data_IF_861391459770
#
_entry.id   IF_861391459770
#
_cell.length_a   1.000
_cell.length_b   1.000
_cell.length_c   1.000
_cell.angle_alpha   90.00
_cell.angle_beta   90.00
_cell.angle_gamma   90.00
#
_symmetry.space_group_name_H-M   'P 1'
#
loop_
_entity.id
_entity.type
_entity.pdbx_description
1 polymer ?
#
# COMPACT_ATOMS: atom_id res chain seq x y z
N UNK A 1 12.54 -3.07 31.79
CA UNK A 1 12.00 -2.31 31.04
C UNK A 1 11.92 -3.11 30.31
N UNK A 2 11.64 -3.18 30.19
CA UNK A 2 11.01 -3.80 29.16
C UNK A 2 11.50 -2.98 28.18
N UNK A 3 12.22 -2.39 28.48
CA UNK A 3 12.33 -1.94 27.42
C UNK A 3 11.71 -1.63 26.71
N UNK A 4 12.03 -0.64 26.23
CA UNK A 4 11.60 -0.52 24.93
C UNK A 4 11.43 -1.48 23.81
N UNK A 5 11.67 -2.51 24.45
CA UNK A 5 11.14 -3.64 23.47
C UNK A 5 9.86 -4.17 23.33
N UNK A 6 9.12 -3.96 24.09
CA UNK A 6 8.03 -4.16 24.20
C UNK A 6 6.66 -3.46 23.48
N UNK A 7 7.68 -1.94 22.99
CA UNK A 7 6.71 -1.01 22.20
C UNK A 7 7.04 -0.86 20.87
N UNK A 8 8.51 -1.02 20.40
CA UNK A 8 8.90 -0.57 19.22
C UNK A 8 8.32 -1.38 18.14
N UNK A 9 7.78 -2.81 18.02
CA UNK A 9 7.33 -3.64 17.09
C UNK A 9 5.87 -2.58 16.65
N UNK A 10 4.94 -1.87 17.00
CA UNK A 10 3.56 -1.31 16.67
C UNK A 10 4.70 -0.06 15.82
N UNK A 11 5.63 0.65 16.04
CA UNK A 11 6.12 1.72 15.45
C UNK A 11 6.70 1.42 14.09
N UNK A 12 7.83 0.33 14.25
CA UNK A 12 8.51 -0.37 13.16
C UNK A 12 7.51 -0.90 12.18
N UNK A 13 6.32 -1.71 12.51
CA UNK A 13 5.53 -2.03 11.78
C UNK A 13 5.01 -1.31 11.22
N UNK A 14 4.48 -0.23 11.76
CA UNK A 14 3.65 0.97 10.83
C UNK A 14 4.42 1.52 9.95
N UNK A 15 5.36 1.80 10.15
CA UNK A 15 6.62 2.41 9.13
C UNK A 15 6.91 1.64 8.44
N UNK A 16 7.35 0.31 8.23
CA UNK A 16 7.38 -0.68 7.45
C UNK A 16 6.48 -0.76 6.80
N UNK A 17 5.37 -0.94 6.56
CA UNK A 17 4.28 -1.13 6.05
C UNK A 17 3.60 0.36 4.97
N UNK A 18 3.56 1.24 5.74
CA UNK A 18 4.10 2.60 5.24
C UNK A 18 4.80 2.69 3.80
N UNK A 19 6.61 2.29 4.16
CA UNK A 19 7.15 2.59 3.06
C UNK A 19 7.03 1.01 2.34
N UNK A 20 6.55 -0.10 2.16
CA UNK A 20 6.52 -0.81 1.40
C UNK A 20 5.30 -0.51 0.31
N UNK A 21 4.10 0.46 0.56
CA UNK A 21 2.78 0.32 0.13
C UNK A 21 3.51 1.58 -0.59
N UNK A 22 4.69 2.60 -0.44
CA UNK A 22 4.69 3.81 -1.08
C UNK A 22 5.50 3.48 -2.11
N UNK A 23 6.62 2.13 -1.75
CA UNK A 23 7.49 1.68 -2.73
C UNK A 23 6.86 1.60 -3.96
N UNK A 24 5.52 0.54 -3.76
CA UNK A 24 4.80 0.19 -5.03
C UNK A 24 4.19 1.61 -5.53
N UNK A 25 4.24 2.79 -4.83
CA UNK A 25 3.49 3.70 -5.76
C UNK A 25 4.02 4.69 -6.69
N UNK A 26 5.32 4.64 -5.89
CA UNK A 26 6.79 5.13 -7.04
C UNK A 26 6.91 4.18 -8.09
N UNK A 27 6.56 3.10 -7.76
CA UNK A 27 6.78 2.26 -9.23
C UNK A 27 5.48 2.13 -10.07
N UNK A 28 4.30 2.65 -9.59
CA UNK A 28 3.42 2.53 -10.54
C UNK A 28 3.35 3.13 -11.62
N UNK A 29 2.85 2.57 -12.97
CA UNK A 29 2.53 2.60 -14.29
C UNK A 29 4.26 2.15 -15.08
N UNK A 30 4.99 2.14 -13.90
CA UNK A 30 5.98 1.52 -14.82
C UNK A 30 6.04 0.66 -15.70
N UNK A 31 6.22 0.56 -17.50
CA UNK A 31 6.68 0.10 -18.20
C UNK A 31 7.81 0.14 -18.94
N UNK A 32 8.38 -1.06 -19.55
CA UNK A 32 9.19 -1.24 -20.31
C UNK A 32 9.14 -1.22 -21.76
N UNK A 33 7.79 -1.20 -22.29
CA UNK A 33 7.58 -1.17 -23.16
C UNK A 33 5.80 -0.74 -23.43
N UNK A 34 5.09 -1.39 -24.10
CA UNK A 34 4.02 -0.92 -24.24
C UNK A 34 2.75 -1.48 -23.11
N UNK A 35 2.21 -0.95 -22.29
CA UNK A 35 1.15 -1.66 -21.11
C UNK A 35 -0.05 -0.41 -21.41
N UNK A 36 -1.04 -1.27 -21.20
CA UNK A 36 -2.60 -0.79 -21.59
C UNK A 36 -3.27 -1.14 -19.92
N UNK A 37 -3.88 0.35 -19.49
CA UNK A 37 -4.69 0.08 -18.80
C UNK A 37 -4.12 1.29 -17.35
N UNK A 38 -4.76 1.67 -16.62
CA UNK A 38 -4.14 2.29 -15.19
C UNK A 38 -3.30 1.15 -14.71
N UNK A 39 -1.89 2.49 -14.24
CA UNK A 39 -0.87 1.95 -13.63
C UNK A 39 -1.43 2.34 -11.76
N UNK A 40 -2.54 2.87 -11.78
CA UNK A 40 -2.93 3.29 -10.36
C UNK A 40 -4.50 3.43 -10.01
N UNK A 41 -5.17 2.98 -9.40
CA UNK A 41 -6.37 3.16 -9.05
C UNK A 41 -6.25 3.30 -7.50
N UNK A 42 -6.63 4.71 -7.05
CA UNK A 42 -7.79 4.86 -6.18
C UNK A 42 -8.96 4.82 -5.79
N UNK A 43 -9.43 4.01 -4.34
CA UNK A 43 -10.63 3.68 -4.48
C UNK A 43 -11.38 4.18 -3.10
N UNK A 44 -12.45 4.62 -3.22
CA UNK A 44 -13.05 4.78 -2.06
C UNK A 44 -12.42 6.32 -1.39
N UNK A 45 -12.06 6.48 -0.71
CA UNK A 45 -11.46 7.52 0.29
C UNK A 45 -10.25 7.22 0.10
N UNK A 46 -9.16 6.53 -0.53
CA UNK A 46 -8.01 6.21 -0.27
C UNK A 46 -7.63 4.73 0.47
N UNK A 47 -8.70 4.30 0.90
CA UNK A 47 -8.97 3.63 2.00
C UNK A 47 -8.37 1.52 1.00
N UNK A 48 -8.43 2.14 -0.04
CA UNK A 48 -8.00 0.75 -1.26
C UNK A 48 -7.57 1.13 -2.03
N UNK A 49 -5.93 0.71 -2.69
CA UNK A 49 -5.59 0.91 -3.87
C UNK A 49 -5.01 -0.34 -4.87
N UNK A 50 -4.75 0.32 -5.63
CA UNK A 50 -4.31 -1.05 -6.91
C UNK A 50 -3.57 -0.61 -8.10
N UNK A 51 -2.44 -1.10 -7.85
CA UNK A 51 -1.12 -0.59 -8.58
C UNK A 51 -0.29 -1.79 -9.66
N UNK A 52 -0.04 -1.19 -10.70
CA UNK A 52 0.68 -2.18 -12.27
C UNK A 52 2.28 -1.30 -12.15
N UNK A 53 2.71 -2.37 -12.32
CA UNK A 53 4.05 -2.11 -12.67
C UNK A 53 4.94 -3.05 -13.03
N UNK A 54 5.81 -3.45 -14.31
CA UNK A 54 6.57 -4.02 -15.24
C UNK A 54 7.23 -4.37 -14.04
N UNK A 55 7.64 -5.41 -12.84
CA UNK A 55 8.52 -5.76 -12.17
C UNK A 55 9.51 -6.81 -12.69
N UNK A 56 9.42 -7.26 -14.27
CA UNK A 56 10.12 -8.21 -14.63
C UNK A 56 10.96 -7.17 -15.91
N UNK A 57 10.42 -6.60 -15.99
CA UNK A 57 10.53 -5.51 -17.76
C UNK A 57 10.94 -5.86 -18.77
N UNK A 58 9.51 -6.81 -19.01
CA UNK A 58 9.24 -7.68 -20.02
C UNK A 58 8.17 -6.81 -21.04
N UNK A 59 8.27 -5.57 -20.85
CA UNK A 59 7.40 -4.81 -21.62
C UNK A 59 6.11 -4.88 -21.81
N UNK A 60 5.42 -5.29 -20.75
CA UNK A 60 3.89 -5.87 -20.51
C UNK A 60 3.50 -5.97 -19.25
N UNK A 61 2.54 -5.68 -18.45
CA UNK A 61 1.75 -6.30 -17.52
C UNK A 61 1.28 -7.16 -17.32
N UNK A 62 2.15 -8.19 -16.59
CA UNK A 62 1.65 -9.53 -16.70
C UNK A 62 0.69 -10.07 -16.04
N UNK A 63 -0.76 -10.61 -15.93
CA UNK A 63 -1.51 -11.08 -15.25
C UNK A 63 -1.68 -12.89 -14.60
N UNK A 64 -1.24 -13.44 -15.77
CA UNK A 64 -0.82 -14.83 -15.42
C UNK A 64 0.63 -15.32 -15.34
N UNK A 65 1.23 -16.44 -14.24
CA UNK A 65 -0.29 -16.65 -13.47
C UNK A 65 -0.46 -15.96 -12.36
N UNK A 66 -1.40 -15.68 -11.93
CA UNK A 66 -1.82 -14.63 -10.57
C UNK A 66 -0.52 -14.41 -9.78
N UNK A 67 0.32 -15.50 -9.17
CA UNK A 67 1.17 -15.14 -8.13
C UNK A 67 1.97 -14.24 -8.77
N UNK A 68 2.45 -14.30 -9.79
CA UNK A 68 3.58 -13.53 -10.58
C UNK A 68 2.93 -11.99 -11.39
N UNK A 69 1.47 -12.02 -11.41
CA UNK A 69 1.00 -10.85 -11.76
C UNK A 69 2.17 -9.42 -11.14
N UNK A 70 1.70 -8.33 -12.25
CA UNK A 70 2.26 -7.01 -11.55
C UNK A 70 1.43 -6.68 -11.46
N UNK A 71 0.05 -6.85 -11.03
CA UNK A 71 -1.01 -6.20 -10.54
C UNK A 71 -1.02 -6.80 -8.61
N UNK A 72 -0.60 -5.67 -8.18
CA UNK A 72 -1.23 -5.78 -6.51
C UNK A 72 -1.76 -4.41 -6.12
N UNK A 73 -2.65 -5.14 -4.76
CA UNK A 73 -3.39 -4.24 -4.45
C UNK A 73 -3.74 -4.31 -2.62
N UNK A 74 -3.32 -3.06 -2.06
CA UNK A 74 -3.65 -2.73 -0.79
C UNK A 74 -4.85 -2.37 -0.20
N UNK A 75 -5.51 -2.88 0.96
CA UNK A 75 -6.69 -2.11 1.28
C UNK A 75 -6.67 -2.19 3.23
N UNK A 76 -7.50 -1.42 3.45
CA UNK A 76 -7.79 -1.55 5.02
C UNK A 76 -9.25 -2.11 4.91
N UNK A 77 -9.34 -3.32 5.94
CA UNK A 77 -10.61 -3.77 6.08
C UNK A 77 -10.34 -4.06 7.78
N UNK A 78 -11.20 -3.72 8.16
CA UNK A 78 -11.66 -4.42 9.65
C UNK A 78 -10.38 -4.25 10.60
N UNK A 79 -10.05 -2.60 10.65
CA UNK A 79 -8.35 -2.54 11.15
C UNK A 79 -7.39 -3.74 10.93
N UNK A 80 -7.67 -3.97 9.53
CA UNK A 80 -6.47 -4.60 9.35
C UNK A 80 -5.89 -4.33 7.84
N UNK A 81 -4.59 -4.09 7.57
CA UNK A 81 -4.41 -3.62 6.38
C UNK A 81 -3.82 -5.16 5.36
N UNK A 82 -4.73 -5.04 4.28
CA UNK A 82 -3.93 -6.72 3.89
C UNK A 82 -4.24 -6.13 2.21
N UNK A 83 -3.58 -7.13 1.91
CA UNK A 83 -2.62 -6.74 0.35
C UNK A 83 -3.15 -8.50 -0.72
N UNK A 84 -3.54 -7.94 -1.62
CA UNK A 84 -3.73 -9.18 -2.60
C UNK A 84 -2.80 -9.22 -4.14
N UNK A 85 -2.01 -9.66 -3.96
CA UNK A 85 -1.54 -9.74 -5.77
C UNK A 85 -2.40 -10.40 -6.94
N UNK A 86 -2.41 -9.92 -7.88
CA UNK A 86 -3.37 -10.33 -8.88
C UNK A 86 -4.95 -9.51 -8.26
N UNK A 87 -4.78 -8.62 -7.84
CA UNK A 87 -6.17 -7.96 -7.67
C UNK A 87 -6.60 -7.05 -8.33
N UNK A 88 -7.81 -7.42 -9.36
CA UNK A 88 -9.02 -6.15 -10.36
C UNK A 88 -9.25 -5.26 -9.70
N UNK A 89 -10.16 -5.37 -8.36
CA UNK A 89 -11.09 -4.66 -7.60
C UNK A 89 -10.57 -5.13 -6.37
N UNK A 90 -10.96 -3.83 -5.33
CA UNK A 90 -11.11 -4.07 -4.22
C UNK A 90 -12.40 -5.04 -3.68
N UNK A 91 -12.91 -5.33 -4.10
CA UNK A 91 -14.24 -6.33 -3.47
C UNK A 91 -13.55 -7.98 -3.57
N UNK A 92 -12.40 -8.13 -4.60
CA UNK A 92 -11.91 -9.60 -4.75
C UNK A 92 -11.96 -10.15 -3.22
N UNK A 93 -11.71 -11.41 -3.40
CA UNK A 93 -11.64 -12.24 -2.51
C UNK A 93 -9.87 -12.99 -2.05
N UNK A 94 -9.49 -13.62 -1.03
CA UNK A 94 -8.38 -13.64 -0.95
C UNK A 94 -7.18 -12.87 -0.58
N UNK A 95 -7.76 -11.85 0.08
CA UNK A 95 -6.87 -11.36 0.80
C UNK A 95 -6.18 -11.73 1.78
N UNK A 96 -4.68 -11.18 1.75
CA UNK A 96 -3.87 -11.86 3.16
C UNK A 96 -3.69 -10.95 3.92
N UNK A 97 -3.39 -11.25 4.90
CA UNK A 97 -3.44 -10.45 6.19
C UNK A 97 -2.02 -10.06 6.60
N UNK A 98 -1.96 -8.50 5.66
CA UNK A 98 -0.22 -7.70 5.80
C UNK A 98 0.44 -6.96 7.61
N UNK A 99 -0.50 -6.89 8.15
CA UNK A 99 -0.62 -6.97 10.04
C UNK A 99 -1.82 -7.86 10.61
N UNK A 100 -1.01 -8.03 11.77
CA UNK A 100 -1.65 -8.67 12.58
C UNK A 100 -2.61 -8.56 13.52
N UNK A 101 -3.70 -8.55 13.55
CA UNK A 101 -5.20 -8.45 14.06
C UNK A 101 -4.80 -8.42 15.93
N UNK A 102 -3.92 -9.51 16.26
CA UNK A 102 -3.83 -10.28 17.56
C UNK A 102 -3.34 -8.54 17.66
N UNK A 103 -2.23 -7.67 17.48
CA UNK A 103 -1.28 -7.18 17.98
C UNK A 103 -1.39 -5.94 17.80
N UNK A 104 -1.85 -5.41 16.14
CA UNK A 104 -2.24 -4.21 16.01
C UNK A 104 -3.27 -3.54 15.30
N UNK A 105 -4.05 -2.34 15.82
CA UNK A 105 -4.87 -1.99 15.12
C UNK A 105 -4.85 -1.11 14.32
N UNK A 106 -5.27 -1.60 12.72
CA UNK A 106 -4.22 0.10 12.09
C UNK A 106 -6.36 1.13 11.69
N UNK A 107 -6.35 2.38 12.32
CA UNK A 107 -7.04 2.80 12.92
C UNK A 107 -7.49 3.64 11.22
N UNK A 108 -6.75 4.06 10.35
CA UNK A 108 -6.65 4.77 8.86
C UNK A 108 -5.69 4.37 8.38
N UNK A 109 -5.55 3.76 7.03
CA UNK A 109 -4.80 3.66 6.05
C UNK A 109 -5.57 4.72 4.40
N UNK A 110 -4.79 5.45 4.40
CA UNK A 110 -5.00 6.60 2.86
C UNK A 110 -3.85 6.98 2.22
N UNK A 111 -4.25 6.47 1.11
CA UNK A 111 -3.57 7.19 -0.38
C UNK A 111 -4.06 8.44 -1.07
N UNK A 112 -3.30 8.97 -0.87
CA UNK A 112 -3.69 10.22 -1.53
C UNK A 112 -2.55 10.79 -3.04
N UNK A 113 -3.53 11.00 -3.89
CA UNK A 113 -2.75 11.89 -5.28
C UNK A 113 -2.74 13.11 -5.16
N UNK A 114 -2.21 13.97 -5.41
CA UNK A 114 -2.33 15.06 -5.57
C UNK A 114 -1.48 15.77 -7.24
N UNK A 115 -2.18 15.92 -7.98
CA UNK A 115 -1.67 16.68 -9.21
C UNK A 115 -1.18 17.82 -9.58
N UNK A 116 0.05 17.98 -9.37
CA UNK A 116 0.72 19.41 -9.83
C UNK A 116 0.63 19.58 -11.60
N UNK A 117 0.35 20.96 -11.72
CA UNK A 117 0.39 21.15 -13.34
C UNK A 117 1.79 21.45 -14.04
N UNK A 118 2.23 20.42 -15.13
CA UNK A 118 3.09 20.62 -15.34
C UNK A 118 4.34 19.68 -14.59
N UNK A 119 3.62 18.85 -13.29
CA UNK A 119 4.52 17.84 -12.58
C UNK A 119 4.30 16.39 -12.79
N UNK A 120 5.19 15.68 -12.24
CA UNK A 120 4.49 14.48 -11.72
C UNK A 120 3.85 14.72 -10.71
N UNK A 121 2.96 13.12 -10.48
CA UNK A 121 1.50 13.24 -9.43
C UNK A 121 2.67 12.68 -7.80
N UNK A 122 2.41 13.62 -7.24
CA UNK A 122 2.81 12.93 -5.44
C UNK A 122 1.64 12.11 -5.10
N UNK A 123 2.00 11.26 -4.00
CA UNK A 123 1.68 9.69 -3.89
C UNK A 123 1.83 10.09 -2.53
N UNK A 124 1.19 10.73 -1.66
CA UNK A 124 1.32 10.11 0.08
C UNK A 124 0.63 9.13 0.56
N UNK A 125 1.10 8.18 1.35
CA UNK A 125 0.48 7.41 2.06
C UNK A 125 0.59 7.64 3.94
N UNK A 126 -0.66 7.91 3.96
CA UNK A 126 -1.30 7.86 5.57
C UNK A 126 -1.60 6.63 7.04
N UNK A 127 -0.95 6.60 7.82
CA UNK A 127 -1.46 5.16 8.21
C UNK A 127 -1.31 5.98 9.93
N UNK A 128 -2.43 4.90 10.16
CA UNK A 128 -2.47 5.39 11.79
C UNK A 128 -2.81 3.89 12.71
N UNK A 129 -2.14 4.41 13.43
CA UNK A 129 -1.90 1.92 14.26
C UNK A 129 -1.97 2.77 15.70
N UNK A 130 -2.31 1.83 16.44
CA UNK A 130 -2.06 1.40 17.73
C UNK A 130 -1.82 -0.18 17.89
N UNK A 131 -1.11 -0.08 19.14
CA UNK A 131 -0.97 -1.60 19.81
C UNK A 131 -2.43 -2.15 19.88
N UNK A 132 -2.78 -3.49 20.29
CA UNK A 132 -3.83 -4.36 20.29
C UNK A 132 -3.80 -3.83 22.42
N UNK A 133 -2.49 -4.17 22.81
CA UNK A 133 -2.20 -3.95 24.26
C UNK A 133 -2.23 -2.45 24.71
N UNK A 134 -1.78 -1.63 24.24
CA UNK A 134 -1.73 -0.24 24.10
C UNK A 134 -2.86 0.51 23.56
N UNK A 135 -4.24 0.82 23.31
CA UNK A 135 -5.04 1.04 22.17
C UNK A 135 -4.50 2.64 22.05
N UNK A 136 -4.78 3.39 23.29
CA UNK A 136 -4.38 4.84 23.81
C UNK A 136 -3.13 5.57 22.52
N UNK A 137 -2.36 4.92 22.97
CA UNK A 137 -0.59 5.31 22.26
C UNK A 137 -1.09 4.83 20.56
N UNK A 138 -1.62 6.04 19.75
CA UNK A 138 -1.38 5.86 18.73
C UNK A 138 -0.01 6.50 18.07
N UNK A 139 0.16 5.47 16.85
CA UNK A 139 1.15 6.29 15.71
C UNK A 139 1.02 6.26 14.90
N UNK A 140 1.24 7.78 13.88
CA UNK A 140 0.91 7.91 12.96
C UNK A 140 2.64 7.93 12.05
N UNK A 141 1.93 7.52 10.41
CA UNK A 141 2.93 6.94 9.63
C UNK A 141 2.51 7.87 8.51
N UNK A 142 3.57 8.83 7.62
CA UNK A 142 3.33 9.42 6.57
C UNK A 142 4.32 9.21 5.67
N UNK A 143 4.24 8.89 4.35
CA UNK A 143 5.31 8.67 3.52
C UNK A 143 4.71 9.69 2.00
N UNK A 144 5.84 10.26 1.53
CA UNK A 144 5.30 10.66 0.10
C UNK A 144 5.99 10.26 -1.05
N UNK A 145 5.77 9.55 -2.10
CA UNK A 145 6.51 9.85 -3.39
C UNK A 145 6.20 10.32 -5.16
N UNK A 146 7.00 10.23 -5.40
CA UNK A 146 6.55 11.12 -6.39
C UNK A 146 6.67 9.96 -7.76
N UNK A 147 5.18 10.14 -8.41
CA UNK A 147 4.56 9.29 -9.28
C UNK A 147 5.24 9.42 -10.96
N UNK A 148 6.70 8.77 -10.92
CA UNK A 148 7.28 9.40 -12.30
C UNK A 148 6.60 8.55 -12.97
N UNK A 149 6.10 7.84 -13.23
CA UNK A 149 5.52 6.84 -14.13
C UNK A 149 4.17 6.90 -14.22
N UNK A 150 3.56 7.84 -13.24
CA UNK A 150 1.68 8.43 -14.31
C UNK A 150 1.25 9.42 -14.69
#
# INVERSE_FOLDING_TARGET
>A
MKSGCGYLPSRSISRGRVFTVAKHLQRAGYCHGICTGEGLEIVGQGDCVIVQWDANSNGIWDREPVKESDQIGFRLKEHVLETLRGATSCEDKGWDKVTNPDAIIIDTFQVVRQDVSGFSPVLTVNMRAASKSEPQTVVDASYSVTGFNL
#
